data_IF_915961122367
#
_entry.id   IF_915961122367
#
_cell.length_a   1.000
_cell.length_b   1.000
_cell.length_c   1.000
_cell.angle_alpha   90.00
_cell.angle_beta   90.00
_cell.angle_gamma   90.00
#
_symmetry.space_group_name_H-M   'P 1'
#
loop_
_entity.id
_entity.type
_entity.pdbx_description
1 polymer ?
#
# COMPACT_ATOMS: atom_id res chain seq x y z
N UNK A 1 -28.03 11.14 -2.23
CA UNK A 1 -26.77 11.08 -3.10
C UNK A 1 -26.34 12.32 -4.06
N UNK A 2 -27.26 13.10 -3.94
CA UNK A 2 -26.05 14.03 -4.80
C UNK A 2 -25.00 14.81 -3.51
N UNK A 3 -25.77 14.59 -2.18
CA UNK A 3 -24.41 15.30 -0.90
C UNK A 3 -23.57 14.01 -0.78
N UNK A 4 -23.35 13.14 -1.46
CA UNK A 4 -23.01 11.72 -1.15
C UNK A 4 -21.28 12.44 -2.40
N UNK A 5 -20.15 12.18 -1.53
CA UNK A 5 -19.11 12.03 -2.38
C UNK A 5 -17.97 10.49 -2.43
N UNK A 6 -18.88 9.75 -2.03
CA UNK A 6 -18.46 8.51 -1.86
C UNK A 6 -16.57 8.43 -0.88
N UNK A 7 -17.02 9.42 -0.22
CA UNK A 7 -15.82 9.47 0.73
C UNK A 7 -15.41 8.84 1.97
N UNK A 8 -14.64 8.77 2.98
CA UNK A 8 -14.55 8.52 4.14
C UNK A 8 -14.87 9.53 4.96
N UNK A 9 -15.49 10.68 4.48
CA UNK A 9 -15.85 11.62 5.68
C UNK A 9 -17.32 11.20 6.46
N UNK A 10 -17.64 12.04 7.59
CA UNK A 10 -18.42 11.82 8.24
C UNK A 10 -19.59 11.90 7.97
N UNK A 11 -19.79 12.79 7.35
CA UNK A 11 -21.16 13.23 6.19
C UNK A 11 -21.67 11.65 5.46
N UNK A 12 -20.65 11.46 4.84
CA UNK A 12 -21.05 10.65 3.74
C UNK A 12 -20.80 8.62 4.30
N UNK A 13 -20.08 8.71 5.76
CA UNK A 13 -20.68 7.79 6.54
C UNK A 13 -21.74 7.41 6.47
N UNK A 14 -22.24 8.01 7.14
CA UNK A 14 -23.86 8.35 7.96
C UNK A 14 -25.17 8.14 6.75
N UNK A 15 -24.17 8.79 5.47
CA UNK A 15 -25.09 8.37 4.26
C UNK A 15 -25.24 7.01 3.92
N UNK A 16 -23.87 6.05 4.01
CA UNK A 16 -23.83 4.78 3.53
C UNK A 16 -24.29 3.90 4.62
N UNK A 17 -24.54 3.90 6.14
CA UNK A 17 -24.50 3.53 6.65
C UNK A 17 -26.57 3.86 6.52
N UNK A 18 -26.65 4.85 6.28
CA UNK A 18 -27.93 5.08 6.09
C UNK A 18 -28.89 4.45 5.18
N UNK A 19 -27.91 4.40 4.06
CA UNK A 19 -28.44 2.96 2.67
C UNK A 19 -28.55 1.85 3.04
N UNK A 20 -27.66 1.54 3.67
CA UNK A 20 -27.04 0.10 4.48
C UNK A 20 -28.14 -0.40 5.56
N UNK A 21 -29.17 0.78 5.88
CA UNK A 21 -30.34 0.42 6.95
C UNK A 21 -31.30 0.19 6.13
N UNK A 22 -31.43 1.02 4.87
CA UNK A 22 -32.59 0.91 4.09
C UNK A 22 -32.68 -0.53 3.49
N UNK A 23 -31.71 -1.00 3.03
CA UNK A 23 -31.58 -1.76 2.22
C UNK A 23 -31.63 -3.17 2.75
N UNK A 24 -31.03 -3.33 3.76
CA UNK A 24 -30.84 -4.59 4.87
C UNK A 24 -31.91 -4.95 5.81
N UNK A 25 -32.41 -3.73 6.57
CA UNK A 25 -33.70 -3.80 7.66
C UNK A 25 -34.66 -3.34 7.20
N UNK A 26 -34.68 -2.46 6.16
CA UNK A 26 -36.21 -1.73 5.78
C UNK A 26 -36.44 -2.89 4.22
N UNK A 27 -35.57 -3.51 3.93
CA UNK A 27 -35.78 -4.12 2.29
C UNK A 27 -36.02 -3.59 1.30
N UNK A 28 -35.84 -2.50 1.14
CA UNK A 28 -35.82 -1.67 0.21
C UNK A 28 -35.23 -1.84 -1.30
N UNK A 29 -36.01 -1.90 -2.33
CA UNK A 29 -35.57 -2.67 -3.39
C UNK A 29 -34.37 -0.89 -3.75
N UNK A 30 -32.81 -0.90 -3.79
CA UNK A 30 -32.03 -0.17 -4.53
C UNK A 30 -32.02 -0.33 -5.92
N UNK A 31 -32.43 -1.40 -6.04
CA UNK A 31 -31.96 -2.16 -7.61
C UNK A 31 -32.61 -0.93 -9.06
N UNK A 32 -33.63 -0.39 -8.73
CA UNK A 32 -34.33 0.87 -9.30
C UNK A 32 -33.13 1.85 -9.46
N UNK A 33 -32.08 2.10 -8.79
CA UNK A 33 -31.22 3.15 -8.66
C UNK A 33 -30.03 2.97 -9.33
N UNK A 34 -29.61 1.51 -8.89
CA UNK A 34 -28.32 0.89 -9.73
C UNK A 34 -28.35 1.11 -11.03
N UNK A 35 -26.78 1.30 -11.31
CA UNK A 35 -25.50 1.44 -11.07
C UNK A 35 -25.96 2.97 -9.93
N UNK A 36 -25.21 2.85 -8.72
CA UNK A 36 -25.58 3.97 -8.11
C UNK A 36 -24.44 5.07 -8.23
N UNK A 37 -24.86 6.10 -8.62
CA UNK A 37 -24.20 7.66 -9.06
C UNK A 37 -24.02 8.40 -8.35
N UNK A 38 -23.10 9.47 -8.31
CA UNK A 38 -22.76 10.25 -6.47
C UNK A 38 -22.18 11.62 -7.37
N UNK A 39 -22.68 12.77 -6.45
CA UNK A 39 -22.20 13.80 -6.81
C UNK A 39 -23.31 15.04 -7.51
N UNK A 40 -22.81 15.93 -7.28
CA UNK A 40 -23.44 17.01 -8.08
C UNK A 40 -23.65 16.53 -9.52
N UNK A 41 -23.10 16.10 -10.33
CA UNK A 41 -23.22 15.35 -11.84
C UNK A 41 -24.21 14.16 -12.17
N UNK A 42 -24.38 13.39 -10.75
CA UNK A 42 -25.48 12.72 -10.75
C UNK A 42 -27.16 13.07 -11.19
N UNK A 43 -27.40 14.76 -10.35
CA UNK A 43 -28.55 15.52 -10.30
C UNK A 43 -29.34 14.81 -11.71
N UNK A 44 -28.53 15.42 -12.89
CA UNK A 44 -29.43 15.44 -14.60
C UNK A 44 -29.09 13.53 -14.72
N UNK A 45 -28.38 12.91 -14.38
CA UNK A 45 -28.57 11.12 -14.66
C UNK A 45 -29.81 10.78 -14.31
N UNK A 46 -30.06 11.29 -12.71
CA UNK A 46 -31.71 10.78 -11.53
C UNK A 46 -32.35 11.21 -12.63
N UNK A 47 -32.58 12.95 -12.46
CA UNK A 47 -33.87 13.79 -13.44
C UNK A 47 -34.16 12.84 -14.95
N UNK A 48 -33.22 12.52 -15.48
CA UNK A 48 -33.39 11.82 -17.07
C UNK A 48 -34.00 10.58 -16.58
N UNK A 49 -33.51 9.95 -15.69
CA UNK A 49 -34.02 8.22 -14.68
C UNK A 49 -35.61 8.38 -14.60
N UNK A 50 -35.84 9.59 -13.74
CA UNK A 50 -37.53 9.66 -13.34
C UNK A 50 -38.29 9.93 -14.37
N UNK A 51 -37.54 10.40 -15.59
CA UNK A 51 -38.49 11.06 -16.73
C UNK A 51 -38.80 9.46 -17.99
N UNK A 52 -37.63 9.54 -18.33
CA UNK A 52 -37.32 7.90 -19.25
C UNK A 52 -37.92 7.11 -18.43
N UNK A 53 -37.68 6.53 -17.20
CA UNK A 53 -37.69 5.05 -16.83
C UNK A 53 -36.19 4.71 -16.58
N UNK A 54 -36.03 3.68 -15.92
CA UNK A 54 -34.42 3.05 -16.20
C UNK A 54 -34.31 2.30 -17.32
N UNK A 55 -35.25 1.91 -18.38
CA UNK A 55 -35.34 1.12 -19.04
C UNK A 55 -34.53 2.33 -20.65
N UNK A 56 -35.26 3.26 -20.49
CA UNK A 56 -34.35 4.07 -21.75
C UNK A 56 -33.62 4.63 -21.43
N UNK A 57 -33.03 5.24 -20.45
CA UNK A 57 -32.24 5.47 -20.08
C UNK A 57 -31.19 4.85 -18.76
N UNK A 58 -30.17 4.62 -19.40
CA UNK A 58 -29.42 3.57 -18.91
C UNK A 58 -28.10 3.91 -18.93
N UNK A 59 -27.66 4.07 -17.23
CA UNK A 59 -25.93 4.18 -17.05
C UNK A 59 -25.34 3.42 -17.30
N UNK A 60 -24.58 3.92 -18.44
CA UNK A 60 -23.23 2.43 -18.75
C UNK A 60 -22.40 2.42 -17.56
N UNK A 61 -21.91 1.25 -17.36
CA UNK A 61 -20.14 1.21 -16.78
C UNK A 61 -19.11 2.34 -16.95
N UNK A 62 -19.14 2.64 -18.11
CA UNK A 62 -17.85 3.67 -18.72
C UNK A 62 -18.53 5.42 -18.15
N UNK A 63 -19.62 5.11 -18.01
CA UNK A 63 -20.21 6.41 -17.56
C UNK A 63 -19.92 6.55 -16.02
N UNK A 64 -20.21 5.57 -15.26
CA UNK A 64 -19.66 5.33 -13.59
C UNK A 64 -18.66 5.56 -13.50
N UNK A 65 -17.61 4.93 -14.39
CA UNK A 65 -16.07 5.13 -13.77
C UNK A 65 -15.86 6.66 -14.26
N UNK A 66 -16.38 7.50 -14.57
CA UNK A 66 -15.96 8.67 -15.12
C UNK A 66 -16.16 9.37 -13.84
N UNK A 67 -16.99 9.13 -12.93
CA UNK A 67 -16.69 9.95 -11.14
C UNK A 67 -15.64 9.54 -10.76
N UNK A 68 -15.41 8.52 -10.83
CA UNK A 68 -13.59 7.71 -10.30
C UNK A 68 -12.72 8.84 -10.58
N UNK A 69 -12.03 9.99 -9.88
CA UNK A 69 -10.99 10.63 -9.63
C UNK A 69 -9.82 9.35 -9.58
N UNK A 70 -8.70 9.14 -10.76
CA UNK A 70 -8.06 8.44 -11.13
C UNK A 70 -6.81 8.74 -9.47
N UNK A 71 -6.64 9.86 -9.23
CA UNK A 71 -5.49 10.06 -8.38
C UNK A 71 -6.05 9.48 -7.13
N UNK A 72 -7.21 10.01 -6.68
CA UNK A 72 -7.88 10.02 -5.47
C UNK A 72 -8.08 8.43 -5.14
N UNK A 73 -8.32 7.97 -6.16
CA UNK A 73 -8.17 6.23 -6.29
C UNK A 73 -7.15 5.51 -5.62
N UNK A 74 -5.76 6.32 -6.00
CA UNK A 74 -4.74 5.75 -6.37
C UNK A 74 -4.03 5.98 -4.75
N UNK A 75 -4.72 7.22 -4.22
CA UNK A 75 -4.44 7.27 -2.53
C UNK A 75 -5.51 6.38 -2.23
N UNK A 76 -6.01 6.12 -2.23
CA UNK A 76 -7.05 5.12 -1.69
C UNK A 76 -6.44 3.46 -1.25
N UNK A 77 -6.01 2.75 -2.44
CA UNK A 77 -5.47 1.78 -3.07
C UNK A 77 -4.39 1.79 -1.25
N UNK A 78 -3.40 3.08 -1.64
CA UNK A 78 -1.95 3.18 -0.70
C UNK A 78 -2.16 3.31 0.65
N UNK A 79 -3.82 3.91 0.97
CA UNK A 79 -3.90 4.27 2.57
C UNK A 79 -5.36 4.10 3.44
N UNK A 80 -6.13 3.13 2.49
CA UNK A 80 -7.32 2.33 3.25
C UNK A 80 -7.50 1.63 4.23
N UNK A 81 -5.98 1.08 4.52
CA UNK A 81 -5.49 0.35 5.61
C UNK A 81 -5.22 1.37 6.44
N UNK A 82 -4.36 2.40 6.52
CA UNK A 82 -3.45 2.83 7.57
C UNK A 82 -4.28 3.65 8.70
N UNK A 83 -3.30 3.15 10.12
CA UNK A 83 -4.14 3.69 11.16
C UNK A 83 -4.43 5.20 11.06
N UNK A 84 -5.82 5.71 10.93
CA UNK A 84 -6.04 7.28 11.47
C UNK A 84 -5.13 7.93 12.35
N UNK A 85 -4.38 8.94 12.15
CA UNK A 85 -4.10 9.65 13.06
C UNK A 85 -4.92 10.49 13.54
N UNK A 86 -4.86 10.85 15.31
CA UNK A 86 -5.91 11.10 15.71
C UNK A 86 -5.83 12.61 16.09
N UNK A 87 -6.96 13.33 15.31
CA UNK A 87 -6.82 14.45 15.30
C UNK A 87 -6.55 15.21 13.80
N UNK A 88 -6.39 14.93 12.91
CA UNK A 88 -6.25 15.10 11.71
C UNK A 88 -7.34 14.85 10.66
N UNK A 89 -8.35 15.73 11.07
CA UNK A 89 -9.60 15.85 10.42
C UNK A 89 -9.39 16.08 8.25
N UNK A 90 -8.50 16.96 8.41
CA UNK A 90 -8.02 17.47 6.95
C UNK A 90 -7.64 16.35 5.88
N UNK A 91 -6.42 15.88 6.06
CA UNK A 91 -6.30 15.08 4.28
C UNK A 91 -6.54 13.64 4.02
N UNK A 92 -7.43 13.36 5.18
CA UNK A 92 -8.00 11.66 5.33
C UNK A 92 -9.64 11.37 4.86
N UNK A 93 -10.18 12.71 4.90
CA UNK A 93 -11.27 13.30 4.10
C UNK A 93 -11.71 12.98 2.95
N UNK A 94 -10.32 12.91 1.98
CA UNK A 94 -10.07 12.66 0.96
C UNK A 94 -10.12 11.16 0.12
N UNK A 95 -10.41 10.57 0.95
CA UNK A 95 -9.87 8.48 0.42
C UNK A 95 -11.98 8.81 0.06
N UNK A 96 -11.70 7.75 -0.97
CA UNK A 96 -12.77 6.94 -1.37
C UNK A 96 -13.43 5.88 -0.21
N UNK A 97 -14.37 5.36 -0.03
CA UNK A 97 -14.99 4.34 0.98
C UNK A 97 -14.96 3.27 0.34
N UNK A 98 -14.09 2.16 0.63
CA UNK A 98 -13.69 1.02 -0.21
C UNK A 98 -15.40 0.53 -0.09
N UNK A 99 -15.69 -0.22 1.14
CA UNK A 99 -17.44 -0.86 0.97
C UNK A 99 -17.87 -0.39 0.23
N UNK A 100 -18.26 0.91 -0.15
CA UNK A 100 -18.69 1.31 -1.12
C UNK A 100 -18.45 0.89 -2.57
N UNK A 101 -17.44 1.09 -2.88
CA UNK A 101 -16.91 1.26 -4.12
C UNK A 101 -16.60 -0.49 -4.52
N UNK A 102 -15.98 -1.54 -3.88
CA UNK A 102 -16.39 -2.89 -3.96
C UNK A 102 -17.80 -3.40 -4.60
N UNK A 103 -18.77 -3.00 -3.93
CA UNK A 103 -20.14 -3.16 -3.99
C UNK A 103 -20.59 -2.71 -5.29
N UNK A 104 -19.97 -1.44 -5.74
CA UNK A 104 -20.08 -0.87 -7.29
C UNK A 104 -20.07 -1.46 -8.03
N UNK A 105 -18.18 -1.67 -7.84
CA UNK A 105 -17.28 -2.89 -8.87
C UNK A 105 -18.50 -4.38 -9.17
N UNK A 106 -19.09 -4.76 -7.90
CA UNK A 106 -19.69 -5.93 -8.21
C UNK A 106 -20.85 -5.93 -8.97
N UNK A 107 -21.45 -4.64 -8.61
CA UNK A 107 -22.76 -4.22 -9.76
C UNK A 107 -22.43 -4.09 -11.38
N UNK A 108 -21.16 -3.08 -11.65
CA UNK A 108 -20.84 -3.13 -12.98
C UNK A 108 -20.47 -4.07 -13.41
N UNK A 109 -20.18 -5.24 -13.02
CA UNK A 109 -19.60 -6.75 -13.69
C UNK A 109 -20.73 -7.27 -13.81
N UNK A 110 -21.67 -6.94 -13.89
CA UNK A 110 -23.04 -8.06 -13.75
C UNK A 110 -23.03 -8.59 -14.96
N UNK A 111 -23.76 -9.64 -15.13
CA UNK A 111 -23.68 -10.34 -16.29
C UNK A 111 -24.83 -9.66 -17.48
N UNK A 112 -23.85 -9.19 -18.50
CA UNK A 112 -24.80 -8.19 -19.39
C UNK A 112 -24.35 -7.27 -19.92
N UNK A 113 -23.62 -6.70 -18.52
CA UNK A 113 -22.47 -5.08 -18.82
C UNK A 113 -21.61 -5.33 -19.57
N UNK A 114 -21.48 -4.22 -20.19
CA UNK A 114 -20.68 -3.59 -21.45
C UNK A 114 -19.55 -2.59 -20.70
N UNK A 115 -19.13 -3.16 -19.81
CA UNK A 115 -17.55 -2.53 -18.90
C UNK A 115 -16.72 -3.10 -19.87
N UNK A 116 -15.92 -1.89 -20.30
CA UNK A 116 -14.70 -1.75 -20.96
C UNK A 116 -13.60 -2.55 -19.76
N UNK A 117 -12.87 -3.52 -19.48
CA UNK A 117 -11.97 -4.17 -18.79
C UNK A 117 -10.72 -2.96 -18.62
N UNK A 118 -10.38 -2.21 -19.92
CA UNK A 118 -9.37 -1.09 -19.56
C UNK A 118 -9.57 0.05 -19.03
N UNK A 119 -10.99 0.49 -19.90
CA UNK A 119 -11.37 1.33 -18.31
C UNK A 119 -11.40 1.25 -17.00
N UNK A 120 -11.81 -0.16 -16.48
CA UNK A 120 -11.74 -0.61 -15.28
C UNK A 120 -10.45 -0.27 -14.71
N UNK A 121 -9.52 -0.86 -15.52
CA UNK A 121 -7.94 -0.61 -14.66
C UNK A 121 -7.29 0.71 -14.74
N UNK A 122 -7.52 1.67 -15.99
CA UNK A 122 -7.15 2.92 -15.92
C UNK A 122 -7.88 3.38 -14.70
N UNK A 123 -8.78 3.49 -13.94
CA UNK A 123 -9.51 3.94 -13.19
C UNK A 123 -8.87 3.46 -11.95
N UNK A 124 -8.09 2.45 -11.73
CA UNK A 124 -7.62 1.60 -10.30
C UNK A 124 -8.62 1.37 -10.14
N UNK A 125 -9.53 0.60 -9.99
CA UNK A 125 -10.28 -0.92 -9.79
C UNK A 125 -10.01 -1.61 -9.67
N UNK A 126 -9.13 -2.67 -10.49
CA UNK A 126 -8.45 -3.86 -10.12
C UNK A 126 -7.12 -3.12 -9.15
N UNK A 127 -6.60 -2.31 -9.18
CA UNK A 127 -5.51 -1.99 -8.40
C UNK A 127 -6.36 -2.20 -6.89
N UNK A 128 -7.12 -1.22 -6.78
CA UNK A 128 -8.10 -0.93 -5.61
C UNK A 128 -8.50 -2.43 -4.87
N UNK A 129 -9.26 -3.36 -5.58
CA UNK A 129 -9.44 -4.59 -5.01
C UNK A 129 -8.24 -5.75 -4.64
N UNK A 130 -7.05 -5.59 -5.66
CA UNK A 130 -6.27 -6.50 -5.04
C UNK A 130 -5.35 -6.20 -3.73
N UNK A 131 -5.36 -4.43 -3.52
CA UNK A 131 -4.90 -3.49 -2.11
C UNK A 131 -5.84 -3.82 -1.07
N UNK A 132 -7.20 -3.91 -1.62
CA UNK A 132 -8.23 -4.24 -0.05
C UNK A 132 -7.89 -5.57 0.49
N UNK A 133 -7.23 -6.53 -0.19
CA UNK A 133 -6.71 -7.97 0.22
C UNK A 133 -5.99 -7.92 1.35
N UNK A 134 -5.28 -6.86 1.61
CA UNK A 134 -4.41 -6.53 2.69
C UNK A 134 -5.80 -6.02 4.48
N UNK A 135 -6.89 -5.51 3.82
CA UNK A 135 -7.93 -5.19 4.82
C UNK A 135 -8.17 -6.01 6.02
N UNK A 136 -8.10 -5.51 7.16
CA UNK A 136 -8.49 -5.84 8.72
C UNK A 136 -9.72 -6.51 8.57
N UNK A 137 -10.76 -6.08 7.91
CA UNK A 137 -12.04 -6.32 8.14
C UNK A 137 -12.27 -7.57 7.15
N UNK A 138 -12.86 -8.49 7.44
CA UNK A 138 -12.85 -9.82 6.82
C UNK A 138 -13.97 -9.72 5.18
N UNK A 139 -15.08 -8.83 5.71
CA UNK A 139 -16.28 -8.17 4.91
C UNK A 139 -15.48 -7.31 3.44
N UNK A 140 -14.82 -7.20 3.84
CA UNK A 140 -14.04 -6.03 2.74
C UNK A 140 -12.90 -6.72 1.82
N UNK A 141 -12.18 -7.92 2.39
CA UNK A 141 -11.49 -8.80 1.79
C UNK A 141 -12.06 -9.78 1.06
N UNK A 142 -13.74 -10.16 1.85
CA UNK A 142 -14.36 -11.36 0.56
C UNK A 142 -15.06 -10.56 -0.29
N UNK A 143 -15.38 -9.25 -0.45
CA UNK A 143 -15.74 -8.23 -1.22
C UNK A 143 -14.74 -8.19 -2.39
N UNK A 144 -13.24 -7.71 -1.80
CA UNK A 144 -12.31 -7.28 -2.52
C UNK A 144 -11.80 -9.03 -3.82
N UNK A 145 -12.08 -10.12 -3.06
CA UNK A 145 -11.59 -11.36 -3.80
C UNK A 145 -13.04 -11.74 -4.73
N UNK A 146 -14.08 -11.60 -3.88
CA UNK A 146 -15.45 -11.42 -5.22
C UNK A 146 -15.25 -10.40 -6.38
N UNK A 147 -14.57 -9.49 -6.19
CA UNK A 147 -14.61 -8.22 -7.26
C UNK A 147 -13.25 -9.10 -8.11
N UNK A 148 -12.38 -9.23 -7.83
CA UNK A 148 -10.90 -10.19 -8.47
C UNK A 148 -11.87 -11.26 -9.21
N UNK A 149 -12.22 -12.14 -8.53
CA UNK A 149 -13.16 -13.14 -9.49
C UNK A 149 -14.07 -13.13 -10.37
N UNK A 150 -15.00 -11.66 -10.17
CA UNK A 150 -15.89 -11.57 -10.83
C UNK A 150 -15.15 -11.37 -12.28
N UNK A 151 -14.40 -10.37 -12.11
CA UNK A 151 -13.26 -9.75 -13.33
C UNK A 151 -12.11 -10.64 -14.10
N UNK A 152 -12.07 -11.89 -13.86
CA UNK A 152 -11.43 -13.42 -14.41
C UNK A 152 -12.87 -13.61 -14.98
N UNK A 153 -13.69 -14.07 -14.36
CA UNK A 153 -15.25 -14.41 -15.52
C UNK A 153 -15.45 -13.19 -16.38
N UNK A 154 -15.19 -11.73 -16.30
CA UNK A 154 -15.80 -10.88 -17.23
C UNK A 154 -15.07 -11.59 -18.39
N UNK A 155 -13.56 -10.92 -18.46
CA UNK A 155 -12.51 -10.97 -19.08
C UNK A 155 -12.27 -12.50 -20.04
N UNK A 156 -12.77 -13.29 -19.41
CA UNK A 156 -12.74 -14.46 -20.12
C UNK A 156 -14.07 -14.79 -21.11
N UNK A 157 -15.10 -14.53 -20.63
CA UNK A 157 -16.45 -13.89 -21.18
C UNK A 157 -16.44 -13.30 -22.63
N UNK A 158 -15.52 -12.13 -22.59
CA UNK A 158 -15.19 -11.54 -23.75
C UNK A 158 -14.25 -12.00 -24.35
N UNK A 159 -13.08 -12.92 -24.02
CA UNK A 159 -12.03 -13.13 -24.97
C UNK A 159 -12.95 -14.33 -25.67
N UNK A 160 -14.38 -15.38 -24.92
CA UNK A 160 -14.77 -16.08 -25.56
C UNK A 160 -16.16 -15.58 -26.57
N UNK A 161 -16.63 -14.54 -26.30
CA UNK A 161 -16.95 -13.80 -27.63
C UNK A 161 -16.52 -13.64 -28.95
N UNK A 162 -15.32 -13.12 -28.30
CA UNK A 162 -14.37 -12.43 -29.93
C UNK A 162 -14.04 -13.63 -30.33
N UNK A 163 -13.37 -14.73 -29.84
CA UNK A 163 -13.08 -16.36 -30.67
C UNK A 163 -14.09 -16.58 -30.97
N UNK A 164 -15.42 -16.35 -30.64
CA UNK A 164 -16.65 -17.41 -31.42
C UNK A 164 -17.44 -16.44 -32.66
N UNK A 165 -16.95 -15.02 -32.41
CA UNK A 165 -17.42 -14.16 -33.59
C UNK A 165 -16.45 -14.34 -35.07
N UNK A 166 -15.28 -14.20 -34.49
CA UNK A 166 -13.96 -14.56 -35.20
C UNK A 166 -14.35 -16.30 -36.15
N UNK A 167 -14.74 -17.22 -35.36
CA UNK A 167 -15.10 -18.83 -35.75
C UNK A 167 -16.67 -18.78 -36.70
N UNK A 168 -17.26 -17.46 -36.61
CA UNK A 168 -18.60 -17.28 -37.06
C UNK A 168 -18.71 -16.90 -38.68
N UNK A 169 -17.78 -16.18 -39.02
CA UNK A 169 -17.24 -15.46 -40.40
C UNK A 169 -15.60 -16.57 -40.82
N UNK A 170 -16.52 -16.93 -41.93
CA UNK A 170 -15.45 -18.03 -42.89
C UNK A 170 -14.46 -16.87 -43.88
N UNK A 171 -13.45 -17.33 -44.10
CA UNK A 171 -12.20 -16.77 -44.66
C UNK A 171 -11.26 -15.10 -43.98
N UNK A 172 -10.51 -15.09 -44.11
CA UNK A 172 -9.22 -15.79 -44.52
C UNK A 172 -8.02 -15.87 -43.42
N UNK A 173 -7.00 -17.10 -43.74
CA UNK A 173 -6.05 -17.71 -42.99
C UNK A 173 -4.55 -16.55 -42.80
N UNK A 174 -4.76 -15.44 -43.29
CA UNK A 174 -3.79 -14.29 -43.47
C UNK A 174 -3.83 -12.98 -42.64
N UNK A 175 -5.20 -12.73 -41.45
CA UNK A 175 -5.19 -12.14 -40.46
C UNK A 175 -5.49 -12.27 -39.49
N UNK A 176 -4.36 -12.96 -38.69
CA UNK A 176 -4.48 -13.17 -37.24
C UNK A 176 -3.98 -11.36 -36.62
N UNK A 177 -5.15 -10.65 -36.94
CA UNK A 177 -4.96 -9.30 -36.42
C UNK A 177 -5.16 -9.74 -34.62
N UNK A 178 -4.45 -10.24 -34.38
CA UNK A 178 -3.79 -11.13 -32.86
C UNK A 178 -3.02 -9.88 -32.71
N UNK A 179 -2.60 -8.96 -33.47
CA UNK A 179 -1.64 -7.67 -33.31
C UNK A 179 -2.12 -6.04 -32.80
N UNK A 180 -3.56 -6.02 -32.22
CA UNK A 180 -3.60 -5.13 -31.63
C UNK A 180 -2.70 -5.19 -30.14
N UNK A 181 -2.48 -4.31 -30.15
CA UNK A 181 -1.70 -4.79 -28.52
C UNK A 181 -2.64 -4.64 -27.03
N UNK A 182 -3.69 -4.53 -27.52
CA UNK A 182 -4.80 -3.83 -26.27
C UNK A 182 -5.41 -5.91 -26.42
N UNK A 183 -5.47 -6.49 -27.14
CA UNK A 183 -5.81 -8.10 -26.94
C UNK A 183 -4.72 -8.67 -26.59
N UNK A 184 -3.10 -8.67 -26.35
CA UNK A 184 -1.96 -9.00 -25.68
C UNK A 184 -2.34 -8.81 -24.28
N UNK A 185 -2.78 -7.73 -23.56
CA UNK A 185 -2.76 -6.87 -22.26
C UNK A 185 -3.88 -7.93 -21.62
N UNK A 186 -5.33 -8.04 -22.13
CA UNK A 186 -6.23 -8.98 -21.95
C UNK A 186 -5.70 -10.06 -21.13
N UNK A 187 -5.06 -11.22 -22.28
CA UNK A 187 -4.41 -12.14 -21.71
C UNK A 187 -3.35 -12.05 -20.45
N UNK A 188 -2.72 -11.19 -20.24
CA UNK A 188 -1.48 -10.82 -18.89
C UNK A 188 -2.75 -10.41 -17.65
N UNK A 189 -3.99 -9.63 -17.50
CA UNK A 189 -4.35 -9.74 -16.72
C UNK A 189 -4.90 -11.12 -16.06
N UNK A 190 -5.69 -11.87 -17.27
CA UNK A 190 -6.18 -13.49 -16.77
C UNK A 190 -5.06 -14.11 -16.35
N UNK A 191 -4.03 -14.47 -16.26
CA UNK A 191 -2.62 -14.80 -16.06
C UNK A 191 -2.22 -14.13 -14.54
N UNK A 192 -2.15 -13.23 -14.37
CA UNK A 192 -2.09 -12.28 -13.43
C UNK A 192 -2.99 -12.96 -12.43
N UNK A 193 -4.33 -12.52 -12.43
CA UNK A 193 -5.27 -13.10 -11.72
C UNK A 193 -4.86 -14.69 -11.01
N UNK A 194 -5.18 -15.57 -12.26
CA UNK A 194 -5.07 -17.28 -12.29
C UNK A 194 -3.84 -17.34 -11.11
N UNK A 195 -2.42 -16.69 -11.79
CA UNK A 195 -1.26 -16.86 -10.62
C UNK A 195 -1.62 -16.42 -9.08
N UNK A 196 -2.52 -15.31 -8.86
CA UNK A 196 -3.29 -14.90 -7.59
C UNK A 196 -3.83 -16.01 -6.48
N UNK A 197 -4.63 -16.04 -7.46
CA UNK A 197 -5.74 -16.81 -7.57
C UNK A 197 -4.77 -18.40 -6.74
N UNK A 198 -3.82 -18.84 -7.67
CA UNK A 198 -3.58 -20.34 -7.47
C UNK A 198 -2.80 -19.93 -6.34
N UNK A 199 -2.32 -19.10 -5.88
CA UNK A 199 -1.10 -18.80 -4.93
C UNK A 199 -1.87 -18.67 -3.22
N UNK A 200 -3.04 -18.72 -3.37
CA UNK A 200 -4.15 -18.48 -2.24
C UNK A 200 -4.67 -19.61 -1.99
N UNK A 201 -4.33 -20.44 -0.64
CA UNK A 201 -4.69 -21.78 0.35
C UNK A 201 -5.94 -21.74 1.10
N UNK A 202 -6.60 -20.59 1.10
CA UNK A 202 -7.49 -20.17 2.26
C UNK A 202 -8.40 -19.79 1.73
N UNK A 203 -9.92 -19.41 2.25
CA UNK A 203 -10.78 -18.39 1.88
C UNK A 203 -10.67 -16.57 2.36
N UNK A 204 -10.55 -15.92 1.21
CA UNK A 204 -10.40 -14.58 1.57
C UNK A 204 -9.66 -14.37 2.90
N UNK A 205 -7.86 -15.14 2.73
CA UNK A 205 -7.03 -14.28 3.47
C UNK A 205 -6.45 -13.15 3.56
N UNK A 206 -6.09 -13.13 4.93
CA UNK A 206 -5.27 -11.22 4.98
C UNK A 206 -4.11 -11.60 4.47
N UNK A 207 -3.69 -10.49 3.26
CA UNK A 207 -2.56 -10.74 3.02
C UNK A 207 -1.80 -9.46 3.30
N UNK A 208 -0.38 -9.54 3.52
CA UNK A 208 0.95 -8.49 3.32
C UNK A 208 0.48 -7.46 2.78
N UNK A 209 0.67 -6.03 3.19
CA UNK A 209 -0.14 -5.33 2.19
C UNK A 209 1.78 -4.52 1.22
N UNK A 210 2.85 -5.58 1.43
CA UNK A 210 3.56 -5.58 0.64
C UNK A 210 3.27 -6.31 -0.77
N UNK A 211 2.41 -7.63 -0.65
CA UNK A 211 1.74 -8.46 -1.43
C UNK A 211 0.91 -7.50 -2.09
N UNK A 212 -0.06 -7.37 -1.23
CA UNK A 212 -1.37 -6.26 -2.45
C UNK A 212 -1.18 -5.46 -3.08
N UNK A 213 -0.31 -4.34 -2.30
CA UNK A 213 0.31 -3.23 -3.28
C UNK A 213 1.47 -4.09 -4.32
N UNK A 214 1.81 -4.71 -4.32
CA UNK A 214 2.93 -5.57 -5.47
C UNK A 214 1.63 -5.50 -6.54
N UNK A 215 0.98 -6.87 -6.48
CA UNK A 215 -0.13 -6.75 -7.38
C UNK A 215 -1.42 -5.69 -7.66
N UNK A 216 -1.35 -4.72 -6.99
CA UNK A 216 -1.95 -3.58 -7.55
C UNK A 216 -0.94 -2.66 -8.18
N UNK A 217 -0.21 -2.44 -8.19
CA UNK A 217 1.01 -2.08 -8.99
C UNK A 217 1.17 -2.93 -10.42
N UNK A 218 1.68 -3.92 -10.45
CA UNK A 218 1.67 -5.37 -11.33
C UNK A 218 0.43 -4.59 -12.20
N UNK A 219 -1.21 -4.98 -11.92
CA UNK A 219 -2.11 -4.40 -12.39
C UNK A 219 -2.28 -3.37 -13.06
N UNK A 220 -1.45 -1.91 -12.70
CA UNK A 220 -1.23 -0.70 -13.58
C UNK A 220 0.08 -0.92 -14.50
N UNK A 221 0.95 -2.07 -14.30
CA UNK A 221 1.89 -1.79 -15.00
C UNK A 221 1.64 -2.21 -16.54
N UNK A 222 0.92 -3.30 -15.98
CA UNK A 222 0.51 -4.05 -17.56
C UNK A 222 -0.50 -3.34 -18.57
N UNK A 223 -0.75 -1.73 -18.68
CA UNK A 223 -1.56 -0.72 -19.07
C UNK A 223 -0.01 0.62 -19.71
N UNK A 224 1.08 0.13 -19.47
CA UNK A 224 2.36 0.80 -19.70
C UNK A 224 3.49 -0.36 -19.98
N UNK A 225 3.24 -0.48 -21.24
CA UNK A 225 4.79 -2.23 -21.79
C UNK A 225 6.19 -1.07 -21.71
N UNK A 226 6.03 0.28 -22.51
CA UNK A 226 7.10 1.72 -21.85
C UNK A 226 7.56 1.37 -20.99
N UNK A 227 7.00 1.06 -19.95
CA UNK A 227 7.89 0.70 -18.78
C UNK A 227 8.94 0.21 -18.54
N UNK A 228 10.03 1.22 -17.70
CA UNK A 228 11.36 0.36 -17.74
C UNK A 228 11.82 -0.91 -17.11
N UNK A 229 10.91 -1.38 -16.35
CA UNK A 229 10.24 -2.05 -14.80
C UNK A 229 9.52 -3.45 -15.43
N UNK A 230 8.66 -3.27 -16.62
CA UNK A 230 7.69 -4.12 -17.05
C UNK A 230 8.00 -5.22 -17.62
N UNK A 231 9.38 -5.23 -18.81
CA UNK A 231 10.36 -6.81 -18.48
C UNK A 231 10.53 -7.39 -17.30
N UNK A 232 11.47 -7.03 -16.57
CA UNK A 232 11.64 -7.04 -15.12
C UNK A 232 10.98 -7.84 -14.42
N UNK A 233 9.37 -7.24 -14.13
CA UNK A 233 8.36 -7.88 -13.33
C UNK A 233 7.51 -8.66 -14.15
N UNK A 234 7.52 -8.78 -15.47
CA UNK A 234 6.61 -9.56 -16.34
C UNK A 234 7.89 -11.04 -16.09
N UNK A 235 9.37 -11.34 -16.23
CA UNK A 235 9.72 -12.12 -16.51
C UNK A 235 9.99 -12.99 -15.24
N UNK A 236 10.04 -12.24 -14.19
CA UNK A 236 9.06 -12.86 -12.68
C UNK A 236 7.85 -13.60 -13.01
N UNK A 237 6.63 -12.76 -13.25
CA UNK A 237 5.56 -13.49 -13.03
C UNK A 237 5.64 -14.95 -13.59
N UNK A 238 6.24 -14.78 -14.89
CA UNK A 238 6.61 -15.99 -15.79
C UNK A 238 7.56 -17.39 -14.96
N UNK A 239 8.45 -17.12 -14.25
CA UNK A 239 9.01 -18.33 -13.56
C UNK A 239 8.86 -18.97 -12.92
N UNK A 240 7.69 -18.84 -12.12
CA UNK A 240 6.94 -19.77 -10.98
C UNK A 240 5.35 -19.92 -11.31
N UNK A 241 4.99 -21.24 -11.60
CA UNK A 241 3.60 -20.87 -11.63
C UNK A 241 2.53 -20.57 -10.28
N UNK A 242 3.50 -20.53 -9.30
CA UNK A 242 2.85 -19.85 -8.20
C UNK A 242 3.88 -18.74 -7.60
N UNK A 243 3.42 -17.49 -6.71
CA UNK A 243 3.55 -16.80 -5.77
C UNK A 243 4.08 -16.77 -4.33
N UNK A 244 5.08 -16.87 -3.76
CA UNK A 244 5.45 -16.88 -2.41
C UNK A 244 4.75 -15.78 -1.82
N UNK A 245 3.54 -16.08 -0.81
CA UNK A 245 3.14 -14.72 -0.56
C UNK A 245 4.04 -14.38 0.96
N UNK A 246 4.67 -14.90 1.63
CA UNK A 246 5.47 -14.88 2.62
C UNK A 246 6.83 -14.05 2.95
N UNK A 247 6.99 -13.82 1.30
CA UNK A 247 8.38 -12.77 0.59
C UNK A 247 8.11 -11.72 -0.37
N UNK A 248 8.68 -10.58 0.19
CA UNK A 248 8.48 -9.74 -1.04
C UNK A 248 9.36 -10.21 -2.14
N UNK A 249 8.16 -10.13 -3.35
CA UNK A 249 8.67 -10.20 -4.75
C UNK A 249 9.88 -9.69 -5.44
N UNK A 250 10.49 -10.69 -5.81
CA UNK A 250 11.39 -10.32 -6.45
C UNK A 250 12.78 -9.24 -5.93
N UNK A 251 12.31 -9.24 -4.30
CA UNK A 251 13.10 -8.52 -3.37
C UNK A 251 14.24 -7.85 -4.32
N UNK A 252 15.80 -9.29 -4.42
CA UNK A 252 16.72 -9.42 -4.51
C UNK A 252 17.09 -8.68 -6.53
N UNK A 253 16.55 -9.58 -7.37
CA UNK A 253 17.09 -8.67 -8.81
C UNK A 253 16.41 -7.78 -8.74
N UNK A 254 15.42 -6.78 -8.10
CA UNK A 254 14.88 -5.66 -8.50
C UNK A 254 15.81 -4.32 -7.67
N UNK A 255 16.21 -5.03 -6.29
CA UNK A 255 17.27 -4.10 -5.50
C UNK A 255 18.63 -3.75 -6.09
N UNK A 256 19.05 -4.99 -6.49
CA UNK A 256 20.68 -5.08 -7.10
C UNK A 256 20.61 -5.36 -8.73
N UNK A 257 19.27 -4.77 -9.29
CA UNK A 257 19.34 -5.11 -10.79
C UNK A 257 21.16 -4.74 -11.78
N UNK A 258 20.58 -6.21 -12.51
CA UNK A 258 22.34 -6.11 -13.06
C UNK A 258 21.80 -5.29 -14.33
N UNK A 259 20.65 -4.82 -14.54
CA UNK A 259 20.33 -3.75 -15.95
C UNK A 259 21.10 -2.30 -16.15
N UNK A 260 21.96 -2.43 -17.67
CA UNK A 260 22.76 -1.55 -17.61
C UNK A 260 22.05 -0.40 -17.62
N UNK A 261 20.83 -0.10 -18.06
CA UNK A 261 19.96 0.80 -18.42
C UNK A 261 18.99 0.93 -17.64
N UNK A 262 18.37 0.28 -17.15
CA UNK A 262 17.06 0.50 -16.15
C UNK A 262 17.06 0.33 -14.35
N UNK A 263 18.46 -0.20 -13.92
CA UNK A 263 18.75 -1.06 -12.77
C UNK A 263 18.27 0.43 -11.58
N UNK A 264 18.37 1.33 -11.64
CA UNK A 264 17.75 2.82 -10.90
C UNK A 264 16.32 2.57 -11.52
N UNK A 265 15.54 2.54 -11.98
CA UNK A 265 14.14 2.28 -11.89
C UNK A 265 13.47 1.30 -11.29
N UNK A 266 13.89 0.38 -11.24
CA UNK A 266 13.84 -1.14 -10.83
C UNK A 266 14.25 -1.03 -9.38
N UNK A 267 15.31 -0.16 -8.87
CA UNK A 267 15.23 -0.30 -7.71
C UNK A 267 14.56 0.40 -6.91
N UNK A 268 14.19 1.62 -7.84
CA UNK A 268 12.86 2.72 -7.26
C UNK A 268 12.11 2.47 -7.12
N UNK A 269 11.62 1.24 -7.95
CA UNK A 269 10.40 0.66 -7.99
C UNK A 269 10.13 -0.41 -6.94
N UNK A 270 10.65 -0.59 -6.61
CA UNK A 270 11.08 -1.95 -5.15
C UNK A 270 11.21 -1.48 -3.90
N UNK A 271 11.93 -0.27 -4.14
CA UNK A 271 12.06 0.39 -2.72
C UNK A 271 10.59 1.22 -2.61
N UNK A 272 10.34 1.30 -3.73
CA UNK A 272 9.13 2.83 -3.34
C UNK A 272 8.10 1.45 -3.00
N UNK A 273 7.44 0.33 -3.67
CA UNK A 273 6.83 -0.81 -2.78
C UNK A 273 6.91 -1.07 -1.39
N UNK A 274 8.48 -1.42 -1.07
CA UNK A 274 8.70 -1.49 0.66
C UNK A 274 7.98 -0.27 1.52
N UNK A 275 8.73 0.94 1.20
CA UNK A 275 8.18 2.06 1.32
C UNK A 275 6.86 2.37 1.31
N UNK A 276 5.96 2.00 1.12
CA UNK A 276 4.31 2.42 0.93
C UNK A 276 3.89 0.95 1.60
N UNK A 277 4.26 -0.23 1.09
CA UNK A 277 3.58 -1.30 1.48
C UNK A 277 4.25 -2.10 3.09
N UNK A 278 5.05 -0.91 3.77
CA UNK A 278 5.60 -1.19 5.39
C UNK A 278 4.33 -0.04 6.28
N UNK A 279 3.43 -0.83 6.32
CA UNK A 279 1.95 -0.92 7.44
C UNK A 279 1.94 -1.07 8.57
N UNK A 280 2.45 -2.24 8.91
CA UNK A 280 1.68 -2.83 9.81
C UNK A 280 3.01 -4.19 10.41
N UNK A 281 3.56 -4.14 11.89
CA UNK A 281 3.94 -5.18 12.09
C UNK A 281 4.30 -6.39 11.28
N UNK A 282 3.63 -7.12 10.69
CA UNK A 282 2.96 -7.72 10.01
C UNK A 282 4.19 -7.33 8.45
N UNK A 283 4.02 -6.85 8.08
CA UNK A 283 4.69 -6.41 6.67
C UNK A 283 6.32 -6.51 6.98
N UNK A 284 6.38 -5.89 8.43
CA UNK A 284 8.25 -5.89 8.38
C UNK A 284 8.65 -7.39 8.93
N UNK A 285 7.90 -8.61 9.16
CA UNK A 285 7.85 -9.61 8.93
C UNK A 285 8.30 -10.14 7.62
N UNK A 286 7.50 -9.78 6.72
CA UNK A 286 7.66 -10.18 5.78
C UNK A 286 8.86 -9.57 4.60
N UNK A 287 9.54 -8.25 5.08
CA UNK A 287 10.51 -7.94 4.44
C UNK A 287 12.05 -8.25 5.19
N UNK A 288 11.63 -8.82 6.68
CA UNK A 288 12.65 -9.58 7.46
C UNK A 288 13.20 -11.07 6.54
N UNK A 289 12.19 -11.84 6.81
CA UNK A 289 12.51 -13.12 5.69
C UNK A 289 13.17 -13.52 4.46
N UNK A 290 13.88 -12.20 4.30
CA UNK A 290 14.75 -12.32 3.24
C UNK A 290 15.57 -11.14 3.65
N UNK A 291 15.45 -11.07 4.77
CA UNK A 291 16.86 -9.71 5.48
C UNK A 291 16.60 -8.84 4.74
N UNK A 292 15.86 -8.07 4.46
CA UNK A 292 15.58 -6.88 3.93
C UNK A 292 16.18 -5.66 4.37
N UNK A 293 15.68 -5.71 5.74
CA UNK A 293 16.11 -4.35 6.91
C UNK A 293 17.96 -4.62 6.42
N UNK A 294 18.42 -5.58 6.96
CA UNK A 294 19.59 -5.79 6.72
C UNK A 294 20.18 -5.28 5.13
N UNK A 295 19.87 -5.13 4.33
CA UNK A 295 20.04 -5.47 2.66
C UNK A 295 19.88 -3.90 2.66
N UNK A 296 19.26 -3.34 2.87
CA UNK A 296 18.90 -1.69 3.29
C UNK A 296 19.99 -0.76 3.89
N UNK A 297 20.51 -1.54 5.02
CA UNK A 297 21.26 -0.72 5.57
C UNK A 297 22.25 -1.21 5.00
N UNK A 298 22.64 -1.98 4.85
CA UNK A 298 24.01 -2.40 3.89
C UNK A 298 24.38 -1.38 2.47
N UNK A 299 23.12 -1.49 1.94
CA UNK A 299 23.37 -0.60 0.65
C UNK A 299 23.15 0.71 0.62
N UNK A 300 22.61 1.25 2.16
CA UNK A 300 22.60 2.97 2.02
C UNK A 300 23.55 3.96 2.01
N UNK A 301 24.94 3.69 2.96
CA UNK A 301 26.09 4.20 2.29
C UNK A 301 27.08 4.05 1.50
N UNK A 302 26.60 3.25 0.37
CA UNK A 302 27.22 2.83 -0.85
C UNK A 302 26.92 4.29 -1.82
N UNK A 303 28.17 4.10 -2.46
CA UNK A 303 28.10 4.98 -4.04
C UNK A 303 27.17 4.56 -4.93
N UNK A 304 26.29 3.20 -4.77
CA UNK A 304 25.69 2.62 -5.50
C UNK A 304 24.02 3.23 -5.51
N UNK A 305 23.82 3.79 -4.66
CA UNK A 305 22.36 4.74 -4.33
C UNK A 305 22.35 6.26 -4.49
N UNK A 306 21.47 6.53 -5.52
CA UNK A 306 21.33 8.00 -5.74
C UNK A 306 20.02 8.31 -4.44
N UNK A 307 20.12 9.80 -4.53
CA UNK A 307 19.12 10.27 -3.46
C UNK A 307 17.99 9.63 -3.68
N UNK A 308 17.30 9.43 -4.47
CA UNK A 308 15.59 8.80 -4.69
C UNK A 308 15.60 7.47 -3.77
N UNK A 309 16.54 6.64 -4.02
CA UNK A 309 16.40 5.54 -3.33
C UNK A 309 17.25 5.28 -2.15
N UNK A 310 17.64 6.44 -1.66
CA UNK A 310 18.06 6.47 -0.46
C UNK A 310 16.91 7.41 0.34
N UNK A 311 16.17 8.69 -0.25
CA UNK A 311 15.54 8.69 0.47
C UNK A 311 14.00 7.46 0.65
N UNK A 312 13.83 6.97 0.00
CA UNK A 312 12.81 5.92 -0.18
C UNK A 312 13.59 4.82 1.41
N UNK A 313 14.59 4.68 1.27
CA UNK A 313 15.27 3.85 2.13
C UNK A 313 14.94 4.60 3.88
N UNK A 314 15.52 5.70 4.10
CA UNK A 314 15.12 6.88 5.26
C UNK A 314 14.23 6.53 5.36
N UNK A 315 12.88 6.76 4.53
CA UNK A 315 11.10 6.77 4.74
C UNK A 315 10.79 5.38 5.26
N UNK A 316 11.31 4.27 4.98
CA UNK A 316 10.91 2.68 5.02
C UNK A 316 11.75 2.75 6.39
N UNK A 317 12.99 3.03 6.88
CA UNK A 317 12.97 3.06 8.29
C UNK A 317 12.31 4.18 9.48
N UNK A 318 12.10 4.86 9.04
CA UNK A 318 10.89 6.33 9.93
C UNK A 318 9.79 5.47 9.95
N UNK A 319 9.32 5.30 8.96
CA UNK A 319 7.92 4.13 9.16
C UNK A 319 8.39 2.74 9.74
N UNK A 320 9.05 2.20 9.73
CA UNK A 320 9.30 0.91 10.71
C UNK A 320 9.49 1.55 12.06
N UNK A 321 10.63 2.39 12.90
CA UNK A 321 10.37 2.61 14.05
C UNK A 321 9.28 3.50 14.59
N UNK A 322 8.83 4.20 14.09
CA UNK A 322 7.37 4.71 14.54
C UNK A 322 6.42 3.39 14.83
N UNK A 323 6.77 2.26 14.66
CA UNK A 323 5.58 1.29 15.28
C UNK A 323 6.69 0.55 15.83
N UNK A 324 6.08 0.44 17.56
CA UNK A 324 6.84 0.33 19.11
C UNK A 324 7.47 -1.37 19.15
N UNK A 325 6.51 -2.26 18.54
CA UNK A 325 8.11 -3.56 18.67
C UNK A 325 8.71 -3.66 17.37
N UNK A 326 8.49 -3.05 16.38
CA UNK A 326 9.77 -3.08 14.96
C UNK A 326 10.36 -1.87 15.69
N UNK A 327 10.16 -0.90 16.32
CA UNK A 327 11.77 -0.33 16.98
C UNK A 327 12.23 -0.81 18.15
N UNK A 328 11.52 -2.06 18.59
CA UNK A 328 12.05 -2.80 19.73
C UNK A 328 13.10 -3.71 19.05
N UNK A 329 12.45 -4.21 18.22
CA UNK A 329 13.22 -5.70 17.15
C UNK A 329 14.25 -4.68 16.57
N UNK A 330 14.12 -3.53 15.91
CA UNK A 330 15.43 -2.90 14.90
C UNK A 330 17.14 -2.45 16.26
N UNK A 331 15.94 -1.88 17.80
CA UNK A 331 17.17 -2.02 18.68
C UNK A 331 17.70 -2.95 18.70
N UNK A 332 17.32 -4.23 18.84
CA UNK A 332 18.21 -4.93 19.54
C UNK A 332 18.73 -5.98 18.51
N UNK A 333 18.09 -6.42 17.39
CA UNK A 333 18.68 -7.69 16.36
C UNK A 333 19.26 -6.79 15.72
N UNK A 334 18.87 -5.38 14.90
CA UNK A 334 19.31 -4.85 13.56
C UNK A 334 20.65 -3.92 14.22
N UNK A 335 21.13 -3.65 15.76
CA UNK A 335 21.56 -2.50 15.96
C UNK A 335 21.73 -1.31 15.48
N UNK A 336 20.30 -0.89 15.16
CA UNK A 336 20.03 0.48 14.10
C UNK A 336 21.19 1.47 15.19
N UNK A 337 20.70 1.60 16.15
CA UNK A 337 21.23 3.19 16.84
C UNK A 337 22.74 2.70 16.73
N UNK A 338 23.71 1.40 16.88
CA UNK A 338 25.12 1.94 16.36
C UNK A 338 25.41 1.77 14.66
N UNK A 339 24.48 1.79 14.16
CA UNK A 339 24.57 1.92 12.37
C UNK A 339 24.39 3.23 12.34
N UNK A 340 23.62 3.91 12.63
CA UNK A 340 23.15 5.41 12.76
C UNK A 340 24.47 6.34 12.84
N UNK A 341 25.27 5.42 14.09
CA UNK A 341 25.65 6.36 14.50
C UNK A 341 27.29 6.25 13.70
N UNK A 342 27.53 5.11 12.90
CA UNK A 342 28.12 4.66 12.14
C UNK A 342 28.23 5.79 10.95
N UNK A 343 27.18 5.88 10.79
CA UNK A 343 26.99 6.05 9.80
C UNK A 343 26.72 7.53 9.19
N UNK A 344 26.16 8.08 9.96
CA UNK A 344 26.10 9.77 9.85
C UNK A 344 27.25 10.74 9.24
N UNK A 345 28.61 10.19 9.90
CA UNK A 345 29.70 11.05 9.33
C UNK A 345 30.03 10.83 8.12
N UNK A 346 29.39 9.45 7.28
CA UNK A 346 29.97 9.49 5.62
C UNK A 346 29.65 10.96 5.02
N UNK A 347 30.85 11.01 4.42
CA UNK A 347 31.00 12.18 3.32
C UNK A 347 30.34 11.98 2.04
N UNK A 348 29.48 11.37 1.88
CA UNK A 348 28.72 11.10 0.71
C UNK A 348 27.04 11.60 1.22
N UNK A 349 27.05 11.93 2.40
CA UNK A 349 25.57 12.36 2.90
C UNK A 349 25.36 13.52 3.23
N UNK A 350 24.20 14.36 2.18
CA UNK A 350 24.28 15.53 2.37
C UNK A 350 23.42 15.79 3.74
N UNK A 351 23.20 16.63 4.05
CA UNK A 351 22.66 17.47 5.42
C UNK A 351 21.44 17.32 5.59
N UNK A 352 21.02 17.43 4.74
CA UNK A 352 19.30 16.49 5.00
C UNK A 352 19.37 15.11 5.34
N UNK A 353 20.13 14.08 4.57
CA UNK A 353 19.99 12.66 5.22
C UNK A 353 20.50 12.48 6.70
N UNK A 354 21.36 13.31 6.72
CA UNK A 354 22.24 13.46 8.18
C UNK A 354 21.41 13.98 9.24
N UNK A 355 19.68 15.28 9.01
CA UNK A 355 18.84 15.48 10.20
C UNK A 355 18.03 14.01 9.96
N UNK A 356 17.70 13.79 8.85
CA UNK A 356 16.63 12.73 8.93
C UNK A 356 17.06 11.21 9.72
N UNK A 357 18.03 10.70 9.99
CA UNK A 357 18.95 9.91 10.41
C UNK A 357 18.98 10.23 12.00
N UNK A 358 18.62 11.63 12.25
CA UNK A 358 18.96 11.97 13.24
C UNK A 358 16.80 12.37 14.18
N UNK A 359 16.03 12.02 13.04
CA UNK A 359 14.98 12.15 13.40
C UNK A 359 15.08 10.35 13.51
N UNK A 360 14.96 9.89 12.81
CA UNK A 360 14.95 8.15 12.96
C UNK A 360 15.70 7.46 14.67
N UNK A 361 16.48 8.24 14.43
CA UNK A 361 17.63 8.03 15.88
C UNK A 361 16.77 8.80 16.76
N UNK A 362 15.82 9.55 17.17
CA UNK A 362 14.87 10.30 18.21
C UNK A 362 13.78 9.57 18.73
N UNK A 363 13.09 9.12 17.21
CA UNK A 363 11.99 8.60 17.08
C UNK A 363 12.62 6.83 17.76
N UNK A 364 13.88 6.33 17.66
CA UNK A 364 13.97 4.93 17.99
C UNK A 364 14.47 4.72 19.01
N UNK A 365 14.90 5.80 19.73
CA UNK A 365 15.26 5.69 21.25
C UNK A 365 14.22 6.12 22.11
N UNK A 366 13.46 6.92 21.58
CA UNK A 366 12.19 7.36 22.59
C UNK A 366 11.40 6.00 22.37
N UNK A 367 11.04 5.33 21.80
CA UNK A 367 10.14 4.08 21.86
C UNK A 367 10.78 3.33 22.57
N UNK A 368 11.88 2.82 22.50
CA UNK A 368 12.87 1.56 23.46
C UNK A 368 12.76 2.28 25.18
N UNK A 369 12.90 3.75 25.50
CA UNK A 369 12.74 4.05 26.61
C UNK A 369 11.10 3.59 26.64
N UNK A 370 10.33 3.77 26.27
CA UNK A 370 8.82 3.60 26.58
C UNK A 370 8.53 2.01 26.91
N UNK A 371 9.02 1.07 26.17
CA UNK A 371 8.84 -0.01 26.24
C UNK A 371 10.24 -0.80 27.62
N UNK A 372 11.03 0.10 27.73
CA UNK A 372 11.59 -0.29 28.86
C UNK A 372 10.88 0.36 30.39
N UNK A 373 9.76 1.32 30.36
CA UNK A 373 9.75 2.04 31.00
C UNK A 373 7.87 0.67 31.66
N UNK A 374 7.43 0.23 30.83
CA UNK A 374 6.30 -0.54 30.38
C UNK A 374 6.65 -1.80 30.65
N UNK A 375 7.89 -2.42 30.49
CA UNK A 375 8.13 -3.71 30.60
C UNK A 375 7.97 -4.31 32.42
N UNK A 376 7.71 -5.50 32.11
CA UNK A 376 7.10 -6.70 33.21
C UNK A 376 8.81 -6.43 34.47
N UNK A 377 8.78 -6.28 35.41
CA UNK A 377 9.61 -6.24 36.47
C UNK A 377 10.57 -7.90 36.38
N UNK A 378 10.57 -8.57 36.04
CA UNK A 378 10.55 -10.12 35.17
C UNK A 378 11.72 -10.08 34.01
N UNK A 379 11.63 -9.03 33.27
CA UNK A 379 13.09 -8.35 31.79
C UNK A 379 13.94 -8.32 33.41
N UNK A 380 15.35 -8.64 33.22
CA UNK A 380 16.81 -8.52 34.11
C UNK A 380 17.11 -7.47 33.82
N UNK A 381 17.54 -6.71 34.71
CA UNK A 381 17.32 -5.13 35.17
C UNK A 381 18.67 -4.79 34.42
N UNK A 382 19.49 -5.48 33.86
CA UNK A 382 20.70 -4.99 33.77
C UNK A 382 20.30 -4.53 31.68
N UNK A 383 19.60 -5.53 31.05
CA UNK A 383 18.85 -4.84 29.72
C UNK A 383 18.57 -3.41 29.91
N UNK A 384 17.77 -3.29 30.59
CA UNK A 384 17.58 -1.56 30.71
C UNK A 384 18.72 -1.02 30.70
N UNK A 385 19.85 -1.39 31.48
CA UNK A 385 20.64 -0.41 32.01
C UNK A 385 21.91 -0.96 30.46
N UNK A 386 21.84 -1.53 29.70
CA UNK A 386 22.79 -1.58 28.85
C UNK A 386 22.20 -0.88 27.83
N UNK A 387 20.91 -1.00 27.57
CA UNK A 387 20.29 0.00 26.25
C UNK A 387 20.18 1.27 26.71
N UNK A 388 20.09 1.64 27.90
CA UNK A 388 20.74 3.16 28.23
C UNK A 388 21.73 3.56 28.00
N UNK A 389 22.94 2.73 28.53
CA UNK A 389 24.60 2.80 28.07
C UNK A 389 24.82 2.55 26.89
N UNK A 390 23.74 1.79 25.71
CA UNK A 390 24.03 2.05 24.19
C UNK A 390 24.26 2.89 23.89
N UNK A 391 22.40 3.72 24.32
CA UNK A 391 21.70 4.80 23.86
C UNK A 391 22.55 6.08 23.75
N UNK A 392 23.40 6.12 25.13
CA UNK A 392 24.43 7.43 25.42
C UNK A 392 25.51 7.26 24.45
N UNK A 393 25.83 6.01 24.45
CA UNK A 393 27.08 6.14 23.79
C UNK A 393 27.30 6.48 22.36
N UNK A 394 26.03 5.93 21.43
CA UNK A 394 25.78 6.71 20.09
C UNK A 394 24.79 7.91 20.36
N UNK A 395 24.64 8.34 20.98
CA UNK A 395 24.05 9.47 20.77
C UNK A 395 24.92 10.64 20.66
N UNK A 396 26.14 10.40 21.78
CA UNK A 396 27.18 11.26 21.67
C UNK A 396 27.38 11.92 20.17
N UNK A 397 28.28 10.66 19.45
CA UNK A 397 28.42 10.52 17.88
C UNK A 397 27.33 11.29 16.86
N UNK A 398 26.09 10.94 17.21
CA UNK A 398 24.69 11.20 16.40
C UNK A 398 24.51 13.18 17.00
N UNK A 399 24.87 13.43 18.15
CA UNK A 399 24.64 14.75 19.14
C UNK A 399 25.64 15.73 18.37
N UNK A 400 26.94 15.54 18.18
CA UNK A 400 28.29 15.69 17.46
C UNK A 400 27.95 16.03 15.77
N UNK A 401 27.48 15.24 15.42
CA UNK A 401 27.07 15.43 13.70
C UNK A 401 25.37 16.10 13.86
N UNK A 402 24.68 16.60 14.85
CA UNK A 402 23.64 17.45 14.80
C UNK A 402 24.20 18.94 15.17
N UNK A 403 24.97 19.14 15.76
CA UNK A 403 25.99 20.61 16.09
C UNK A 403 26.64 20.74 15.06
N UNK A 404 27.24 19.87 14.25
CA UNK A 404 28.02 20.53 13.36
C UNK A 404 27.11 21.10 12.00
N UNK A 405 25.61 20.95 12.19
CA UNK A 405 24.27 21.32 11.00
C UNK A 405 23.67 22.19 11.84
N UNK A 406 24.55 23.00 13.22
CA UNK A 406 23.47 23.98 13.95
C UNK A 406 22.35 25.02 13.08
N UNK A 407 23.07 25.55 11.85
CA UNK A 407 22.45 26.10 10.63
C UNK A 407 21.26 25.51 10.22
N UNK A 408 20.97 24.25 10.51
CA UNK A 408 19.18 23.98 10.57
C UNK A 408 18.59 23.79 11.57
N UNK A 409 17.45 24.40 11.77
CA UNK A 409 16.20 24.18 12.88
C UNK A 409 16.03 22.75 13.37
N UNK A 410 15.78 21.69 12.00
CA UNK A 410 16.06 20.40 12.55
C UNK A 410 16.87 19.72 13.30
N UNK A 411 17.88 20.22 12.87
CA UNK A 411 19.13 19.56 13.67
C UNK A 411 18.99 19.87 14.90
N UNK A 412 19.03 21.58 15.57
CA UNK A 412 18.30 21.50 16.48
C UNK A 412 17.26 21.11 17.40
N UNK A 413 16.09 20.74 16.62
CA UNK A 413 14.86 20.20 17.21
C UNK A 413 15.22 18.43 17.52
N UNK A 414 16.34 17.88 16.67
CA UNK A 414 16.61 16.55 16.79
C UNK A 414 17.16 16.10 17.99
N UNK A 415 18.02 17.52 18.13
CA UNK A 415 19.10 16.96 19.25
C UNK A 415 18.72 17.34 20.65
N UNK A 416 17.58 18.16 20.58
CA UNK A 416 16.82 18.43 22.09
C UNK A 416 15.99 17.44 22.42
N UNK A 417 15.61 16.38 21.17
CA UNK A 417 14.59 15.57 21.42
C UNK A 417 15.18 14.17 21.98
N UNK A 418 16.32 14.02 21.79
CA UNK A 418 17.99 13.24 21.88
C UNK A 418 18.36 13.64 23.02
N UNK A 419 19.02 14.20 23.63
CA UNK A 419 19.22 15.01 25.35
C UNK A 419 17.98 14.85 26.17
N UNK A 420 16.93 14.83 25.59
CA UNK A 420 15.55 14.95 26.59
C UNK A 420 15.71 13.12 26.84
N UNK A 421 15.35 12.47 25.81
CA UNK A 421 15.17 11.34 26.37
C UNK A 421 16.39 10.11 27.13
N UNK A 422 17.64 10.59 26.40
CA UNK A 422 18.84 10.46 27.87
C UNK A 422 18.82 11.00 29.10
N UNK A 423 18.40 11.84 29.20
CA UNK A 423 18.73 12.27 30.50
C UNK A 423 17.04 12.46 31.66
N UNK A 424 16.61 11.37 30.51
CA UNK A 424 14.98 11.11 31.72
C UNK A 424 15.37 9.35 31.78
N UNK A 425 14.56 9.16 32.83
CA UNK A 425 14.51 7.59 33.48
C UNK A 425 14.08 6.40 32.41
N UNK A 426 14.89 5.90 32.13
CA UNK A 426 14.62 4.41 31.37
C UNK A 426 15.06 2.84 32.27
N UNK A 427 14.37 2.93 33.48
CA UNK A 427 13.94 1.90 34.88
C UNK A 427 12.08 2.32 34.26
N UNK A 428 12.09 0.88 34.96
CA UNK A 428 10.44 0.56 35.03
C UNK A 428 9.64 1.35 35.64
N UNK A 429 8.64 1.81 35.35
CA UNK A 429 7.43 2.46 36.82
C UNK A 429 7.76 1.25 38.02
N UNK A 430 8.03 1.50 39.15
CA UNK A 430 7.78 0.50 40.33
C UNK A 430 6.15 1.31 40.25
N UNK A 431 5.59 -0.22 40.33
CA UNK A 431 4.31 -0.08 40.55
C UNK A 431 4.04 0.24 42.30
N UNK A 432 3.59 1.18 42.76
CA UNK A 432 2.93 1.21 44.40
C UNK A 432 2.40 0.62 44.36
N UNK A 433 2.56 -0.48 45.41
CA UNK A 433 1.79 -1.54 46.18
C UNK A 433 0.75 -0.55 46.66
N UNK A 434 -0.19 -0.84 46.67
CA UNK A 434 -1.36 -0.15 47.23
C UNK A 434 -1.24 -0.81 48.29
N UNK A 435 -1.07 0.13 49.75
CA UNK A 435 -1.04 -0.76 51.28
C UNK A 435 -2.38 -1.12 51.24
N UNK A 436 -2.72 -2.40 51.44
CA UNK A 436 -3.44 -2.88 51.99
C UNK A 436 -3.94 -2.53 53.78
#
# INVERSE_FOLDING_TARGET
>A
MISYNASTSLNDRTIFESLQLLENTYKVNLSIISPLVWGDKSIEIYKKRGQFGATLNRTFADQVLEFLDGLRMWKTVLNHSRPRPEGEEGDVSNLYDVRFLLRLFLSLMQAGSELKYRSFVEHNGLSLSFSCTSSKDLMVRKLAYSVLQRFVSFTHLTIHKEVKVVRRGVIDLTELDADSADDKQKYLYVYLLRLFKQSIECDAPRLPHMISHFFARVSKLILHPESPVFTAVLSFLSLKPVIELNNVPELYKLLLSSSAEHHHQEREWVLTLISEGLIEPMDYNILQNRSGIKLLLSLFPTCMVDMVARRLILNTLKTAVQMPSVAHDLFYRMNLHSWIASVIDNRLLTGWERCYLGQIYSILIANEREISRHSSTDIPEYRNKVASACARITARKVLSAMESLSNKETAGENARAIQSVIEAKWRPKRKKLAAV
#
